data_IF_678285081150
#
_entry.id   IF_678285081150
#
_cell.length_a   1.000
_cell.length_b   1.000
_cell.length_c   1.000
_cell.angle_alpha   90.00
_cell.angle_beta   90.00
_cell.angle_gamma   90.00
#
_symmetry.space_group_name_H-M   'P 1'
#
loop_
_entity.id
_entity.type
_entity.pdbx_description
1 polymer ?
#
# COMPACT_ATOMS: atom_id res chain seq x y z
N UNK A 1 -13.49 -5.60 28.92
CA UNK A 1 -13.58 -5.10 27.21
C UNK A 1 -12.20 -5.12 26.96
N UNK A 2 -11.26 -6.12 26.49
CA UNK A 2 -9.94 -6.03 25.81
C UNK A 2 -10.11 -5.10 24.87
N UNK A 3 -9.35 -4.17 24.97
CA UNK A 3 -9.02 -3.38 23.89
C UNK A 3 -8.10 -3.97 23.10
N UNK A 4 -8.02 -4.63 21.40
CA UNK A 4 -7.55 -5.62 21.12
C UNK A 4 -6.22 -4.15 20.89
N UNK A 5 -4.79 -4.69 21.14
CA UNK A 5 -4.09 -3.42 21.11
C UNK A 5 -3.61 -4.25 19.73
N UNK A 6 -3.34 -3.26 18.35
CA UNK A 6 -3.07 -3.15 17.62
C UNK A 6 -1.19 -2.74 17.19
N UNK A 7 -0.54 -3.64 16.93
CA UNK A 7 0.44 -3.84 16.90
C UNK A 7 1.53 -3.45 15.56
N UNK A 8 1.18 -1.79 15.84
CA UNK A 8 1.70 -1.52 14.16
C UNK A 8 3.16 -1.67 13.49
N UNK A 9 3.87 -2.37 14.26
CA UNK A 9 4.98 -3.55 13.71
C UNK A 9 4.44 -4.18 13.05
N UNK A 10 3.69 -5.54 13.45
CA UNK A 10 2.88 -6.57 12.26
C UNK A 10 1.73 -5.53 11.04
N UNK A 11 1.82 -4.22 11.28
CA UNK A 11 1.36 -3.30 10.20
C UNK A 11 2.46 -2.82 9.41
N UNK A 12 3.56 -3.10 9.51
CA UNK A 12 4.19 -2.81 8.57
C UNK A 12 5.17 -1.61 8.94
N UNK A 13 5.10 -0.87 10.65
CA UNK A 13 5.89 -0.07 11.00
C UNK A 13 7.75 0.21 10.76
N UNK A 14 8.15 0.53 9.73
CA UNK A 14 9.55 0.73 10.13
C UNK A 14 10.20 1.64 10.90
N UNK A 15 11.49 1.41 11.49
CA UNK A 15 12.11 2.29 12.68
C UNK A 15 12.54 3.54 11.38
N UNK A 16 12.63 3.49 10.75
CA UNK A 16 13.04 4.74 10.21
C UNK A 16 11.71 5.79 10.46
N UNK A 17 10.53 4.71 9.62
CA UNK A 17 9.22 6.36 10.17
C UNK A 17 8.82 6.56 11.69
N UNK A 18 9.38 5.26 12.40
CA UNK A 18 8.79 5.70 14.10
C UNK A 18 10.02 6.77 14.63
N UNK A 19 11.35 6.59 13.82
CA UNK A 19 12.14 7.59 14.35
C UNK A 19 12.08 9.33 13.60
N UNK A 20 11.15 9.07 12.70
CA UNK A 20 11.14 10.71 11.78
C UNK A 20 9.58 11.01 12.93
N UNK A 21 8.77 9.86 12.89
CA UNK A 21 7.76 10.46 14.02
C UNK A 21 7.92 11.09 15.11
N UNK A 22 8.56 10.35 15.90
CA UNK A 22 9.48 10.43 17.11
C UNK A 22 9.65 12.32 17.27
N UNK A 23 10.43 12.36 16.42
CA UNK A 23 11.10 13.37 15.56
C UNK A 23 10.04 14.86 15.71
N UNK A 24 9.10 14.85 14.71
CA UNK A 24 8.08 15.68 14.38
C UNK A 24 6.73 15.96 15.36
N UNK A 25 6.69 14.66 15.81
CA UNK A 25 4.94 14.71 16.13
C UNK A 25 5.16 14.04 17.45
N UNK A 26 6.08 14.63 18.63
CA UNK A 26 6.21 14.12 20.20
C UNK A 26 4.60 14.11 21.12
N UNK A 27 3.66 15.09 20.44
CA UNK A 27 2.05 15.02 20.92
C UNK A 27 1.13 14.52 20.41
N UNK A 28 1.66 13.61 19.66
CA UNK A 28 0.80 12.94 18.70
C UNK A 28 0.52 11.66 18.71
N UNK A 29 -0.25 10.78 18.26
CA UNK A 29 -0.30 9.59 17.90
C UNK A 29 0.00 9.24 16.76
N UNK A 30 0.70 7.40 16.29
CA UNK A 30 1.22 7.09 15.49
C UNK A 30 -0.21 6.58 15.04
N UNK A 31 -0.26 6.53 13.73
CA UNK A 31 -1.42 5.61 13.23
C UNK A 31 -1.51 5.21 11.43
N UNK A 32 -1.59 4.35 11.35
CA UNK A 32 -1.67 3.76 9.50
C UNK A 32 -3.41 4.08 9.13
N UNK A 33 -3.37 4.50 8.15
CA UNK A 33 -4.05 5.11 6.84
C UNK A 33 -4.78 3.44 6.22
N UNK A 34 -6.27 3.02 6.93
CA UNK A 34 -6.55 1.68 5.95
C UNK A 34 -7.73 2.01 5.08
N UNK A 35 -8.42 2.97 4.85
CA UNK A 35 -9.59 3.51 4.23
C UNK A 35 -9.61 4.95 3.60
N UNK A 36 -9.72 5.26 3.00
CA UNK A 36 -9.94 6.36 2.44
C UNK A 36 -11.36 6.82 2.25
N UNK A 37 -12.09 7.45 2.39
CA UNK A 37 -13.54 7.83 2.14
C UNK A 37 -14.00 10.02 1.89
N UNK A 38 -13.73 9.98 1.09
CA UNK A 38 -14.50 11.35 0.62
C UNK A 38 -13.49 12.40 2.32
N UNK A 39 -12.72 12.88 2.27
CA UNK A 39 -12.20 13.56 3.18
C UNK A 39 -12.33 13.11 4.65
N UNK A 40 -12.83 11.55 4.83
CA UNK A 40 -12.38 10.93 5.68
C UNK A 40 -11.50 9.90 6.05
N UNK A 41 -11.26 9.52 6.94
CA UNK A 41 -9.72 8.52 6.89
C UNK A 41 -9.85 7.43 7.99
N UNK A 42 -10.05 6.05 7.94
CA UNK A 42 -10.08 5.22 9.14
C UNK A 42 -8.46 5.11 9.08
N UNK A 43 -7.88 5.59 10.46
CA UNK A 43 -6.37 5.28 10.89
C UNK A 43 -6.19 4.11 12.00
N UNK A 44 -5.74 3.19 12.10
CA UNK A 44 -5.16 2.29 12.94
C UNK A 44 -4.39 2.87 13.90
N UNK A 45 -4.68 2.81 14.89
CA UNK A 45 -3.45 3.26 16.31
C UNK A 45 -3.26 1.93 16.90
N UNK A 46 -2.21 2.34 17.99
CA UNK A 46 -2.45 0.78 19.33
C UNK A 46 -3.46 0.63 19.73
N UNK A 47 -4.00 1.66 19.67
CA UNK A 47 -5.07 1.78 20.64
C UNK A 47 -7.15 1.09 20.25
N UNK A 48 -6.87 1.63 18.98
CA UNK A 48 -8.20 0.49 18.10
C UNK A 48 -8.36 1.38 16.46
N UNK A 49 -9.08 1.66 15.91
CA UNK A 49 -9.29 1.74 14.58
C UNK A 49 -10.58 3.41 14.71
N UNK A 50 -10.12 4.31 14.37
CA UNK A 50 -10.62 5.54 14.42
C UNK A 50 -10.88 6.36 13.13
N UNK A 51 -12.03 7.10 13.24
CA UNK A 51 -11.95 7.97 11.91
C UNK A 51 -11.66 9.24 12.28
N UNK A 52 -11.02 9.80 11.10
CA UNK A 52 -9.98 10.78 10.94
C UNK A 52 -10.51 11.72 10.02
N UNK A 53 -9.94 13.13 10.38
CA UNK A 53 -9.78 14.28 8.92
C UNK A 53 -8.70 14.89 9.31
N UNK A 54 -8.11 15.14 7.94
CA UNK A 54 -7.23 16.35 7.87
C UNK A 54 -7.18 17.52 8.33
N UNK A 55 -6.19 18.31 9.17
CA UNK A 55 -5.91 19.36 9.84
C UNK A 55 -6.05 20.57 9.07
N UNK A 56 -6.73 21.94 8.94
CA UNK A 56 -7.12 22.79 7.77
C UNK A 56 -5.33 23.38 7.44
N UNK A 57 -4.77 23.12 8.35
CA UNK A 57 -3.17 23.62 8.02
C UNK A 57 -2.85 22.27 6.64
N UNK A 58 -2.92 21.29 6.56
CA UNK A 58 -3.03 20.11 5.60
C UNK A 58 -3.84 20.68 4.46
N UNK A 59 -4.81 21.30 4.41
CA UNK A 59 -5.85 21.60 3.54
C UNK A 59 -4.99 22.37 2.64
N UNK A 60 -4.89 23.53 3.41
CA UNK A 60 -4.08 25.45 3.33
C UNK A 60 -2.44 24.53 1.87
N UNK A 61 -1.92 23.84 2.98
CA UNK A 61 -0.50 23.18 2.75
C UNK A 61 -0.45 22.87 1.13
N UNK A 62 -1.63 21.86 0.86
CA UNK A 62 -1.67 21.04 -0.27
C UNK A 62 -2.12 21.90 -1.42
N UNK A 63 -1.09 21.20 -2.51
CA UNK A 63 -1.30 21.96 -4.10
C UNK A 63 -1.92 20.74 -4.64
N UNK A 64 -1.81 19.12 -4.52
CA UNK A 64 -2.23 18.58 -5.32
C UNK A 64 -2.94 17.34 -4.58
N UNK A 65 -3.49 16.29 -4.79
CA UNK A 65 -4.29 15.54 -4.62
C UNK A 65 -3.10 14.32 -3.86
N UNK A 66 -2.11 14.85 -4.08
CA UNK A 66 -0.92 13.90 -3.42
C UNK A 66 -0.54 14.28 -1.87
N UNK A 67 -1.19 15.22 -1.70
CA UNK A 67 -0.72 16.29 -0.40
C UNK A 67 -1.30 15.74 0.44
N UNK A 68 -2.46 14.84 0.20
CA UNK A 68 -4.04 14.51 1.05
C UNK A 68 -3.03 12.74 1.63
N UNK A 69 -3.46 12.82 2.93
CA UNK A 69 -3.46 10.88 3.34
C UNK A 69 -3.68 10.09 2.37
N UNK A 70 -3.41 9.08 1.89
CA UNK A 70 -3.94 7.44 1.28
C UNK A 70 -3.84 6.36 1.68
N UNK A 71 -4.26 5.44 1.23
CA UNK A 71 -4.69 4.24 2.00
C UNK A 71 -2.97 3.47 2.00
N UNK A 72 -2.32 3.07 3.32
CA UNK A 72 -0.73 2.62 3.68
C UNK A 72 -0.70 4.16 4.12
N UNK A 73 -0.24 5.25 4.14
CA UNK A 73 0.37 6.51 4.83
C UNK A 73 0.29 5.91 6.45
N UNK A 74 1.21 6.51 6.76
CA UNK A 74 1.54 6.10 8.38
C UNK A 74 1.30 8.37 8.50
N UNK A 75 0.49 8.25 9.65
CA UNK A 75 0.07 9.32 10.18
C UNK A 75 0.27 9.80 11.55
N UNK A 76 0.53 10.77 11.59
CA UNK A 76 0.20 11.84 13.33
C UNK A 76 -1.17 12.12 13.42
N UNK A 77 -1.91 11.46 14.39
CA UNK A 77 -3.18 11.81 14.70
C UNK A 77 -3.28 12.56 16.05
N UNK A 78 -4.07 13.56 16.51
CA UNK A 78 -4.22 14.16 17.60
C UNK A 78 -4.58 13.02 18.77
N UNK A 79 -5.41 12.63 18.68
CA UNK A 79 -5.60 11.37 19.83
C UNK A 79 -5.99 9.81 18.78
N UNK A 80 -5.97 9.12 19.17
CA UNK A 80 -6.04 7.41 19.40
C UNK A 80 -7.35 6.46 19.51
N UNK A 81 -8.18 7.27 20.69
CA UNK A 81 -9.57 7.19 21.04
C UNK A 81 -10.84 7.61 20.38
N UNK A 82 -11.70 6.91 19.86
CA UNK A 82 -12.76 7.34 19.13
C UNK A 82 -14.19 7.38 19.50
N UNK A 83 -13.34 9.04 21.13
CA UNK A 83 -14.94 9.01 21.88
C UNK A 83 -15.26 10.39 21.56
N UNK A 84 -14.78 11.61 20.47
CA UNK A 84 -14.89 12.55 20.70
C UNK A 84 -15.38 13.17 19.40
N UNK A 85 -16.05 11.79 18.31
CA UNK A 85 -15.79 12.35 16.75
C UNK A 85 -14.71 11.91 16.16
N UNK A 86 -13.92 12.66 14.76
CA UNK A 86 -13.09 12.44 13.93
C UNK A 86 -11.80 13.20 14.39
N UNK A 87 -10.76 12.18 14.95
CA UNK A 87 -9.37 12.76 15.24
C UNK A 87 -8.98 13.87 13.66
N UNK A 88 -8.12 14.40 14.16
CA UNK A 88 -7.33 15.14 13.27
C UNK A 88 -6.27 14.48 12.82
N UNK A 89 -5.80 14.69 11.72
CA UNK A 89 -4.33 14.58 11.10
C UNK A 89 -3.74 15.53 10.98
N UNK A 90 -2.66 15.57 11.96
CA UNK A 90 -1.75 16.76 11.68
C UNK A 90 -0.70 16.85 10.85
N UNK A 91 0.02 15.36 10.35
CA UNK A 91 0.65 15.22 9.09
C UNK A 91 1.06 13.89 8.93
N UNK A 92 1.72 13.73 7.61
CA UNK A 92 1.79 12.88 6.94
C UNK A 92 3.40 12.45 6.63
N UNK A 93 3.77 11.06 7.49
CA UNK A 93 5.17 10.28 7.00
C UNK A 93 5.46 9.96 5.96
N UNK A 94 7.22 10.43 5.76
CA UNK A 94 7.69 10.30 4.01
C UNK A 94 7.04 8.65 4.07
N UNK A 95 6.83 8.59 2.56
CA UNK A 95 6.06 7.56 1.65
C UNK A 95 7.72 7.08 1.21
N UNK A 96 7.70 5.33 1.59
CA UNK A 96 8.65 4.66 0.84
C UNK A 96 8.11 4.24 -0.34
N UNK A 97 7.15 4.06 -0.82
CA UNK A 97 6.92 3.61 -1.96
C UNK A 97 5.19 4.21 -2.68
N UNK A 98 4.82 4.11 -3.77
CA UNK A 98 4.06 4.76 -4.05
C UNK A 98 3.66 4.30 -5.54
N UNK A 99 2.10 3.64 -5.33
CA UNK A 99 1.32 3.25 -6.34
C UNK A 99 0.57 4.33 -6.82
N UNK A 100 0.72 4.86 -8.10
CA UNK A 100 -0.01 5.71 -8.56
C UNK A 100 -1.07 5.37 -10.32
N UNK A 101 -2.03 5.76 -10.57
CA UNK A 101 -2.59 5.78 -11.45
C UNK A 101 -2.45 7.33 -12.22
N UNK A 102 -2.41 7.67 -13.60
CA UNK A 102 -2.54 8.67 -14.07
C UNK A 102 -4.05 8.83 -14.31
N UNK A 103 -4.94 9.91 -13.75
CA UNK A 103 -6.13 10.21 -14.41
C UNK A 103 -6.18 10.88 -15.62
N UNK A 104 -7.40 10.66 -16.38
CA UNK A 104 -7.74 10.98 -17.94
C UNK A 104 -8.21 12.06 -18.13
N UNK A 105 -7.56 13.31 -18.69
CA UNK A 105 -8.72 14.74 -18.21
C UNK A 105 -8.08 15.87 -17.63
N UNK A 106 -7.11 17.11 -18.64
CA UNK A 106 -7.00 18.11 -18.09
C UNK A 106 -6.46 18.08 -16.20
N UNK A 107 -5.15 18.32 -16.47
CA UNK A 107 -3.48 18.16 -15.96
C UNK A 107 -3.43 16.54 -15.61
N UNK A 108 -2.07 16.46 -15.26
CA UNK A 108 -1.60 15.44 -14.75
C UNK A 108 -1.36 15.03 -13.62
N UNK A 109 -2.52 14.87 -13.24
CA UNK A 109 -3.29 14.48 -11.71
C UNK A 109 -2.86 13.14 -11.71
N UNK A 110 -2.04 12.63 -10.92
CA UNK A 110 -1.96 11.04 -9.96
C UNK A 110 -2.76 11.14 -9.28
N UNK A 111 -3.53 9.98 -9.14
CA UNK A 111 -4.32 9.35 -8.06
C UNK A 111 -3.48 8.06 -7.53
N UNK A 112 -3.08 8.48 -6.04
CA UNK A 112 -2.64 7.09 -5.40
C UNK A 112 -3.65 6.28 -5.18
N UNK A 113 -3.10 4.91 -5.18
CA UNK A 113 -4.05 4.01 -5.18
C UNK A 113 -3.60 3.28 -3.57
N UNK A 114 -2.17 3.27 -3.33
CA UNK A 114 -1.77 2.85 -1.96
C UNK A 114 0.05 3.10 -2.06
N UNK A 115 0.33 3.11 -0.70
CA UNK A 115 1.08 3.82 -0.08
C UNK A 115 2.12 2.83 0.51
N UNK A 116 3.29 2.67 0.90
CA UNK A 116 4.62 2.35 1.78
C UNK A 116 3.82 0.65 1.75
N UNK A 117 3.99 -0.25 0.76
CA UNK A 117 3.92 -1.29 0.61
C UNK A 117 5.42 -1.78 0.19
N UNK A 118 5.78 -2.99 0.54
CA UNK A 118 6.82 -3.30 0.98
C UNK A 118 7.28 -4.47 -0.71
N UNK A 119 6.30 -5.21 -0.59
CA UNK A 119 6.09 -6.34 -1.29
C UNK A 119 5.01 -6.14 -2.70
N UNK A 120 4.63 -6.27 -3.43
CA UNK A 120 3.49 -6.26 -5.00
C UNK A 120 3.81 -7.78 -5.26
N UNK A 121 2.73 -8.60 -5.12
CA UNK A 121 2.39 -10.23 -5.87
C UNK A 121 1.32 -9.46 -6.96
N UNK A 122 2.49 -10.08 -7.77
CA UNK A 122 1.77 -9.91 -9.63
C UNK A 122 1.06 -10.95 -9.70
N UNK A 123 0.02 -11.68 -9.55
CA UNK A 123 -0.58 -12.52 -9.86
C UNK A 123 -0.98 -12.74 -11.73
N UNK A 124 -0.33 -14.03 -12.49
CA UNK A 124 -0.66 -14.07 -13.50
C UNK A 124 -1.46 -15.43 -13.58
N UNK A 125 -2.68 -15.98 -14.17
CA UNK A 125 -3.06 -17.32 -14.21
C UNK A 125 -2.23 -17.90 -15.47
N UNK A 126 -2.00 -19.43 -15.49
CA UNK A 126 -1.19 -19.92 -16.37
C UNK A 126 -2.29 -20.53 -17.37
N UNK A 127 -3.85 -19.79 -16.87
CA UNK A 127 -4.42 -20.29 -18.92
C UNK A 127 -4.69 -19.96 -19.81
N UNK A 128 -5.80 -19.30 -20.04
CA UNK A 128 -5.80 -18.30 -21.45
C UNK A 128 -5.34 -16.97 -21.26
N UNK A 129 -5.16 -16.39 -20.05
CA UNK A 129 -4.40 -15.29 -19.88
C UNK A 129 -2.90 -14.97 -19.42
N UNK A 130 -2.29 -15.93 -19.73
CA UNK A 130 -0.91 -15.74 -19.69
C UNK A 130 -0.04 -14.72 -20.79
N UNK A 131 0.28 -13.54 -20.96
CA UNK A 131 0.46 -12.63 -21.09
C UNK A 131 1.67 -11.64 -20.57
N UNK A 132 2.90 -12.10 -21.23
CA UNK A 132 4.47 -11.93 -20.72
C UNK A 132 4.71 -10.33 -21.26
N UNK A 133 4.18 -9.51 -21.89
CA UNK A 133 3.97 -8.39 -22.12
C UNK A 133 3.22 -7.09 -21.01
N UNK A 134 2.30 -7.88 -20.39
CA UNK A 134 1.73 -7.11 -19.52
C UNK A 134 2.09 -7.42 -18.22
N UNK A 135 2.86 -9.15 -17.61
CA UNK A 135 3.82 -9.11 -16.82
C UNK A 135 4.50 -8.05 -16.58
N UNK A 136 5.83 -8.23 -17.85
CA UNK A 136 7.02 -7.26 -17.24
C UNK A 136 6.17 -5.83 -17.18
N UNK A 137 5.43 -5.06 -17.92
CA UNK A 137 4.95 -3.64 -17.62
C UNK A 137 4.59 -4.08 -16.36
N UNK A 138 3.70 -4.55 -15.72
CA UNK A 138 3.68 -4.96 -13.74
C UNK A 138 4.87 -5.15 -13.27
N UNK A 139 5.68 -5.65 -13.29
CA UNK A 139 7.10 -5.78 -12.82
C UNK A 139 7.28 -4.49 -13.16
N UNK A 140 7.55 -3.76 -14.34
CA UNK A 140 7.97 -2.57 -14.52
C UNK A 140 7.17 -1.67 -12.70
N UNK A 141 6.13 -1.56 -12.91
CA UNK A 141 5.31 -0.72 -12.03
C UNK A 141 5.57 -0.76 -10.84
N UNK A 142 6.08 -2.32 -10.36
CA UNK A 142 6.34 -2.09 -9.24
C UNK A 142 7.41 -1.83 -8.72
N UNK A 143 8.76 -2.21 -9.76
CA UNK A 143 9.68 -1.68 -9.31
C UNK A 143 9.77 -0.16 -9.13
N UNK A 144 9.37 0.58 -10.30
CA UNK A 144 9.05 2.39 -10.57
C UNK A 144 8.31 2.48 -9.08
N UNK A 145 7.50 1.83 -8.19
CA UNK A 145 6.69 2.78 -7.40
C UNK A 145 7.72 2.29 -6.07
N UNK A 146 8.50 1.06 -5.95
CA UNK A 146 9.72 1.10 -5.05
C UNK A 146 9.50 -0.06 -3.96
N UNK A 147 8.47 -0.96 -4.43
CA UNK A 147 7.99 -2.28 -3.80
C UNK A 147 8.58 -3.28 -4.65
N UNK A 148 9.07 -3.78 -3.86
CA UNK A 148 9.87 -5.50 -4.29
C UNK A 148 8.79 -5.97 -5.01
N UNK A 149 8.46 -6.81 -6.84
CA UNK A 149 7.60 -7.38 -7.03
C UNK A 149 8.19 -8.99 -6.91
N UNK A 150 6.99 -10.13 -7.04
CA UNK A 150 7.00 -11.70 -7.30
C UNK A 150 5.81 -11.91 -7.46
N UNK A 151 6.44 -12.95 -8.90
CA UNK A 151 5.38 -13.14 -9.63
C UNK A 151 4.77 -14.25 -9.29
N UNK A 152 3.36 -14.39 -9.65
CA UNK A 152 2.79 -15.85 -8.78
C UNK A 152 1.93 -15.99 -9.93
N UNK A 153 2.66 -17.19 -10.35
CA UNK A 153 1.85 -17.89 -11.61
C UNK A 153 0.71 -18.90 -10.84
N UNK A 154 -0.81 -18.41 -10.87
CA UNK A 154 -1.56 -19.22 -10.36
C UNK A 154 -2.47 -20.49 -11.49
N UNK A 155 -2.94 -20.96 -10.61
CA UNK A 155 -4.05 -22.40 -11.47
C UNK A 155 -2.76 -23.40 -12.00
N UNK A 156 -2.09 -23.61 -11.50
CA UNK A 156 -0.67 -24.57 -12.08
C UNK A 156 -1.57 -25.79 -12.51
N UNK A 157 -2.15 -25.95 -11.62
CA UNK A 157 -3.31 -27.55 -11.83
C UNK A 157 -4.04 -27.61 -13.13
N UNK A 158 -4.16 -26.38 -13.96
CA UNK A 158 -4.55 -26.68 -15.04
C UNK A 158 -4.00 -26.14 -16.50
N UNK A 159 -2.87 -26.39 -16.04
CA UNK A 159 -1.66 -25.79 -17.40
C UNK A 159 -0.86 -27.44 -17.17
N UNK A 160 -0.81 -27.91 -18.62
CA UNK A 160 -0.14 -29.13 -19.25
C UNK A 160 1.20 -28.70 -19.51
N UNK A 161 1.74 -27.45 -19.42
CA UNK A 161 3.07 -27.10 -20.09
C UNK A 161 3.46 -26.07 -19.02
N UNK A 162 3.41 -26.11 -17.75
CA UNK A 162 4.12 -25.43 -16.42
C UNK A 162 4.84 -25.09 -16.53
N UNK A 163 6.27 -26.06 -16.68
CA UNK A 163 7.59 -25.75 -17.01
C UNK A 163 8.36 -24.76 -18.07
N UNK A 164 7.74 -25.08 -19.43
CA UNK A 164 7.81 -24.29 -20.55
C UNK A 164 7.25 -22.35 -20.13
N UNK A 165 6.28 -22.74 -19.77
CA UNK A 165 5.77 -21.12 -19.23
C UNK A 165 6.55 -20.45 -18.03
N UNK A 166 6.90 -21.23 -17.44
CA UNK A 166 7.97 -20.94 -16.39
C UNK A 166 9.46 -20.13 -17.17
N UNK A 167 9.63 -21.28 -17.58
CA UNK A 167 11.16 -20.86 -18.36
C UNK A 167 10.70 -19.29 -19.30
N UNK A 168 9.47 -18.90 -20.08
CA UNK A 168 9.38 -18.19 -20.41
C UNK A 168 8.96 -16.36 -19.49
N UNK A 169 8.73 -16.94 -18.19
CA UNK A 169 8.77 -15.73 -17.59
C UNK A 169 10.23 -15.39 -16.81
N UNK A 170 10.71 -16.35 -16.61
CA UNK A 170 11.99 -16.33 -16.00
C UNK A 170 13.34 -15.04 -16.75
N UNK A 171 12.71 -15.07 -18.20
CA UNK A 171 13.49 -14.56 -18.98
C UNK A 171 13.04 -13.01 -18.90
N UNK A 172 12.24 -13.09 -18.51
CA UNK A 172 11.63 -11.40 -18.49
C UNK A 172 11.86 -10.77 -17.13
N UNK A 173 11.94 -12.12 -16.09
CA UNK A 173 11.95 -11.20 -14.86
C UNK A 173 12.87 -12.08 -14.12
N UNK A 174 13.62 -11.19 -14.30
CA UNK A 174 14.97 -11.33 -14.00
C UNK A 174 15.64 -10.45 -12.79
N UNK A 175 15.94 -11.18 -11.85
CA UNK A 175 15.75 -10.59 -10.05
C UNK A 175 14.64 -10.39 -9.46
N UNK A 176 13.70 -11.31 -10.22
CA UNK A 176 12.07 -11.15 -9.38
C UNK A 176 11.68 -12.82 -9.41
N UNK A 177 11.61 -12.87 -7.96
CA UNK A 177 11.05 -14.19 -7.84
C UNK A 177 9.73 -14.71 -7.73
N UNK A 178 9.62 -15.98 -8.58
CA UNK A 178 8.55 -16.37 -9.78
C UNK A 178 7.96 -17.60 -8.75
N UNK A 179 6.98 -17.97 -8.34
CA UNK A 179 6.03 -18.67 -8.02
C UNK A 179 5.11 -19.30 -8.34
N UNK A 180 4.94 -20.55 -8.90
CA UNK A 180 3.86 -21.22 -9.69
C UNK A 180 2.88 -22.05 -8.23
N UNK A 181 1.55 -21.62 -8.19
CA UNK A 181 0.80 -22.24 -7.11
C UNK A 181 -0.51 -22.83 -7.83
N UNK A 182 -1.01 -23.58 -7.43
CA UNK A 182 -2.38 -23.98 -7.50
C UNK A 182 -3.48 -23.50 -5.97
N UNK A 183 -4.37 -23.13 -5.82
CA UNK A 183 -5.48 -22.57 -5.07
C UNK A 183 -6.61 -24.11 -4.38
N UNK A 184 -6.16 -24.95 -5.46
CA UNK A 184 -6.94 -26.25 -4.87
C UNK A 184 -6.01 -27.09 -3.87
N UNK A 185 -7.10 -26.76 -2.43
CA UNK A 185 -6.42 -27.61 -2.00
C UNK A 185 -6.75 -29.53 -1.91
N UNK A 186 -5.18 -29.47 -1.67
CA UNK A 186 -4.86 -31.36 -1.54
C UNK A 186 -5.26 -31.98 -0.86
#
# INVERSE_FOLDING_TARGET
MELSKFNLKELGLKDSTAREFESLYKDKYLGRVVCEQKNCYRVVTESGIINAKVSGKIMYDACSREDYPAVGDWVAVDRDEDLQGDAIIHGILKRYSKFSRKVAGVKNDEQIIAVNIDIAFITMSLNSNFNLRRLERYISTAWESGAKPVVVLTKADLCEDVEEKLSEVLDIAIGVDVLAVSSSNQ
#
